data_IF_601518149072
#
_entry.id   IF_601518149072
#
_cell.length_a   1.000
_cell.length_b   1.000
_cell.length_c   1.000
_cell.angle_alpha   90.00
_cell.angle_beta   90.00
_cell.angle_gamma   90.00
#
_symmetry.space_group_name_H-M   'P 1'
#
loop_
_entity.id
_entity.type
_entity.pdbx_description
1 polymer ?
#
# COMPACT_ATOMS: atom_id res chain seq x y z
N UNK A 1 18.40 -4.89 -6.32
CA UNK A 1 17.85 -4.11 -5.61
C UNK A 1 17.98 -4.42 -3.85
N UNK A 2 18.39 -3.82 -2.99
CA UNK A 2 18.78 -4.81 -1.72
C UNK A 2 17.52 -3.91 -1.02
N UNK A 3 16.86 -5.20 -0.13
CA UNK A 3 15.56 -4.48 0.40
C UNK A 3 16.11 -4.25 1.31
N UNK A 4 15.91 -2.49 1.51
CA UNK A 4 16.45 -1.70 2.44
C UNK A 4 15.21 -1.98 3.48
N UNK A 5 15.32 -2.09 4.71
CA UNK A 5 14.54 -2.24 5.90
C UNK A 5 13.63 -0.89 6.40
N UNK A 6 12.44 -0.83 6.51
CA UNK A 6 11.01 -0.29 7.07
C UNK A 6 11.93 0.88 8.36
N UNK A 7 12.09 1.82 8.87
CA UNK A 7 12.21 1.90 9.60
C UNK A 7 10.96 3.01 10.33
N UNK A 8 10.65 3.43 11.57
CA UNK A 8 9.98 4.16 11.77
C UNK A 8 10.74 5.57 12.25
N UNK A 9 9.71 6.71 12.79
CA UNK A 9 10.54 7.92 12.71
C UNK A 9 11.49 7.99 13.95
N UNK A 10 12.01 7.07 14.70
CA UNK A 10 12.18 6.90 15.50
C UNK A 10 13.69 5.70 15.56
N UNK A 11 13.81 5.74 14.20
CA UNK A 11 14.73 3.74 13.81
C UNK A 11 14.51 2.70 13.97
N UNK A 12 13.52 2.56 14.81
CA UNK A 12 12.70 1.29 15.13
C UNK A 12 12.35 0.43 13.94
N UNK A 13 13.21 -0.60 13.09
CA UNK A 13 12.63 -1.69 12.57
C UNK A 13 10.90 -1.66 12.28
N UNK A 14 10.37 -1.84 11.26
CA UNK A 14 9.18 -2.29 11.13
C UNK A 14 9.02 -3.47 10.54
N UNK A 15 8.38 -4.62 11.59
CA UNK A 15 8.57 -6.16 10.86
C UNK A 15 7.02 -6.62 10.22
N UNK A 16 6.20 -5.84 10.60
CA UNK A 16 5.18 -6.18 9.76
C UNK A 16 4.39 -5.51 8.95
N UNK A 17 3.64 -5.87 7.72
CA UNK A 17 3.24 -5.18 7.02
C UNK A 17 2.43 -4.52 6.54
N UNK A 18 1.44 -3.97 7.78
CA UNK A 18 0.64 -3.15 8.36
C UNK A 18 1.62 -1.78 8.59
N UNK A 19 2.51 -1.79 9.56
CA UNK A 19 3.02 -1.04 9.87
C UNK A 19 4.06 -0.55 8.73
N UNK A 20 4.35 -1.36 8.04
CA UNK A 20 5.52 -0.67 7.10
C UNK A 20 4.71 -0.05 5.86
N UNK A 21 3.41 -0.09 5.32
CA UNK A 21 2.49 0.16 4.52
C UNK A 21 1.82 1.62 5.04
N UNK A 22 1.65 1.59 6.58
CA UNK A 22 1.43 2.92 7.16
C UNK A 22 2.61 3.71 7.12
N UNK A 23 3.79 3.46 7.24
CA UNK A 23 5.41 4.29 7.23
C UNK A 23 5.46 4.80 6.47
N UNK A 24 4.79 3.86 4.84
CA UNK A 24 5.41 4.59 3.47
C UNK A 24 4.39 5.47 3.19
N UNK A 25 3.04 5.85 3.41
CA UNK A 25 2.27 6.55 3.57
C UNK A 25 2.43 7.94 4.05
N UNK A 26 2.96 7.94 5.37
CA UNK A 26 3.78 8.90 6.11
C UNK A 26 4.85 9.65 5.52
N UNK A 27 5.50 8.82 4.76
CA UNK A 27 6.80 9.60 3.78
C UNK A 27 6.16 9.96 2.78
N UNK A 28 5.36 9.33 2.12
CA UNK A 28 4.53 10.01 1.01
C UNK A 28 4.12 11.41 1.21
N UNK A 29 3.28 11.42 1.88
CA UNK A 29 2.42 12.60 2.88
C UNK A 29 3.58 13.87 3.18
N UNK A 30 4.59 13.54 3.56
CA UNK A 30 5.58 13.87 4.08
C UNK A 30 6.59 14.81 2.63
N UNK A 31 6.95 13.68 1.97
CA UNK A 31 7.63 13.99 1.04
C UNK A 31 6.70 14.89 -0.16
N UNK A 32 5.37 14.96 -0.19
CA UNK A 32 4.64 15.59 -1.29
C UNK A 32 3.84 16.59 -0.84
N UNK A 33 4.41 17.30 0.31
CA UNK A 33 3.53 18.07 1.45
C UNK A 33 2.18 17.92 1.57
N UNK A 34 1.39 16.71 1.30
CA UNK A 34 -0.09 16.16 0.97
C UNK A 34 -0.21 16.39 2.71
N UNK A 35 -1.36 16.74 3.14
CA UNK A 35 -1.82 17.52 4.38
C UNK A 35 -2.97 15.92 4.89
N UNK A 36 -3.29 15.49 4.01
CA UNK A 36 -4.16 14.08 4.22
C UNK A 36 -3.86 13.04 3.41
N UNK A 37 -3.50 11.70 4.54
CA UNK A 37 -4.30 10.50 4.28
C UNK A 37 -5.60 10.03 3.51
N UNK A 38 -5.78 9.58 2.55
CA UNK A 38 -7.63 9.17 2.84
C UNK A 38 -7.57 8.63 3.75
N UNK A 39 -9.09 8.94 4.31
CA UNK A 39 -9.33 8.45 5.75
C UNK A 39 -9.55 6.98 5.37
N UNK A 40 -8.93 5.94 6.21
CA UNK A 40 -9.32 4.44 6.46
C UNK A 40 -10.74 4.11 6.29
N UNK A 41 -11.82 4.82 7.06
CA UNK A 41 -13.06 4.91 7.00
C UNK A 41 -13.78 5.49 5.68
N UNK A 42 -12.92 5.88 4.78
CA UNK A 42 -13.81 6.46 3.63
C UNK A 42 -12.91 5.13 2.46
N UNK A 43 -12.25 4.48 3.06
CA UNK A 43 -11.22 3.68 1.81
C UNK A 43 -12.43 2.42 2.13
N UNK A 44 -12.25 1.95 3.56
CA UNK A 44 -13.30 1.00 3.70
C UNK A 44 -15.01 0.87 3.22
N UNK A 45 -15.36 2.42 3.01
CA UNK A 45 -16.63 2.48 2.30
C UNK A 45 -16.79 2.18 1.34
N UNK A 46 -15.71 2.37 0.35
CA UNK A 46 -15.48 2.38 -1.44
C UNK A 46 -15.54 0.44 -1.44
N UNK A 47 -16.76 0.19 -2.30
CA UNK A 47 -17.46 -0.16 -2.80
C UNK A 47 -16.74 -1.01 -3.33
N UNK A 48 -16.18 -2.52 -3.34
CA UNK A 48 -14.95 -3.57 -3.93
C UNK A 48 -16.21 -3.82 -5.19
N UNK A 49 -16.21 -3.52 -6.87
CA UNK A 49 -17.02 -4.46 -7.16
C UNK A 49 -16.48 -5.86 -7.47
N UNK A 50 -17.92 -6.78 -7.61
CA UNK A 50 -17.71 -8.12 -7.92
C UNK A 50 -16.43 -8.00 -9.21
N UNK A 51 -15.51 -8.67 -8.79
CA UNK A 51 -15.23 -9.00 -10.55
C UNK A 51 -15.64 -9.56 -11.11
N UNK A 52 -15.67 -10.44 -12.55
CA UNK A 52 -16.09 -11.35 -12.89
C UNK A 52 -15.14 -12.26 -12.76
N UNK A 53 -15.67 -13.92 -12.74
CA UNK A 53 -14.52 -14.78 -12.88
C UNK A 53 -13.20 -14.57 -14.33
N UNK A 54 -13.80 -13.78 -15.05
CA UNK A 54 -12.34 -13.70 -16.36
C UNK A 54 -11.52 -12.81 -15.65
N UNK A 55 -11.98 -11.27 -15.12
CA UNK A 55 -11.05 -9.94 -14.55
C UNK A 55 -10.42 -10.72 -13.61
N UNK A 56 -11.38 -11.17 -12.48
CA UNK A 56 -10.11 -11.93 -11.50
C UNK A 56 -9.23 -13.02 -11.71
N UNK A 57 -9.24 -13.66 -12.83
CA UNK A 57 -7.93 -14.75 -13.52
C UNK A 57 -7.32 -13.79 -13.95
N UNK A 58 -7.73 -12.78 -14.53
CA UNK A 58 -6.89 -11.88 -15.26
C UNK A 58 -5.71 -11.01 -14.48
N UNK A 59 -6.39 -10.64 -13.20
CA UNK A 59 -5.57 -10.14 -12.20
C UNK A 59 -4.86 -11.05 -11.33
N UNK A 60 -5.30 -12.01 -11.33
CA UNK A 60 -4.37 -13.43 -10.41
C UNK A 60 -3.63 -13.52 -11.18
N UNK A 61 -3.11 -13.45 -12.81
CA UNK A 61 -2.26 -14.46 -13.33
C UNK A 61 -1.16 -13.38 -13.44
N UNK A 62 -0.10 -14.26 -13.24
CA UNK A 62 1.36 -13.78 -13.45
C UNK A 62 1.79 -12.81 -14.35
N UNK A 63 2.51 -11.74 -13.85
CA UNK A 63 2.73 -10.34 -14.41
C UNK A 63 3.86 -11.49 -16.08
N UNK A 64 3.06 -11.12 -16.85
CA UNK A 64 3.91 -11.51 -18.09
C UNK A 64 5.11 -10.42 -18.37
N UNK A 65 6.23 -10.49 -18.92
CA UNK A 65 7.49 -10.02 -19.44
C UNK A 65 7.70 -10.13 -21.10
N UNK A 66 6.35 -9.64 -21.56
CA UNK A 66 6.69 -9.56 -22.96
C UNK A 66 7.54 -8.23 -23.71
#
# INVERSE_FOLDING_TARGET
MENIPVQDKNGKLLVNSRDTLKRWGEFFCETLNVCALIDQNLIDQIQIPTLSTTEEHRQNAQPSIE
#
